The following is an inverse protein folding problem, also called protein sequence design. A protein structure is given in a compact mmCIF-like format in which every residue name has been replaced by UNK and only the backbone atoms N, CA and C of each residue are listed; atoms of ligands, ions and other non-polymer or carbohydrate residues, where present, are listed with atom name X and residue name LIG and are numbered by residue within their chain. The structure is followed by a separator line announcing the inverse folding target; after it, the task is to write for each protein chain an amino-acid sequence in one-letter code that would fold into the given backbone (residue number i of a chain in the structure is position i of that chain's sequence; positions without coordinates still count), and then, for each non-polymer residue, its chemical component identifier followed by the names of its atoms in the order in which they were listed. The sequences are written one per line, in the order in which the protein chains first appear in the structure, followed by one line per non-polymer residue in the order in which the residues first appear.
data_IF_231987926055
#
_entry.id   IF_231987926055
#
_cell.length_a   1.000
_cell.length_b   1.000
_cell.length_c   1.000
_cell.angle_alpha   90.00
_cell.angle_beta   90.00
_cell.angle_gamma   90.00
#
_symmetry.space_group_name_H-M   'P 1'
#
loop_
_entity.id
_entity.type
_entity.pdbx_description
1 polymer ?
#
# COMPACT_ATOMS: atom_id res chain seq x y z
N UNK A 1 -20.11 -24.47 6.65
CA UNK A 1 -18.85 -24.49 7.62
C UNK A 1 -19.37 -22.98 8.16
N UNK A 2 -19.30 -22.50 9.45
CA UNK A 2 -19.80 -21.16 9.84
C UNK A 2 -18.59 -20.49 8.61
N UNK A 3 -19.17 -19.39 8.36
CA UNK A 3 -17.98 -17.90 7.71
C UNK A 3 -17.63 -17.44 8.66
N UNK A 4 -16.46 -17.54 8.64
CA UNK A 4 -15.42 -16.69 10.20
C UNK A 4 -15.97 -15.45 10.00
N UNK A 5 -16.41 -14.56 10.99
CA UNK A 5 -16.57 -12.88 10.92
C UNK A 5 -14.92 -12.39 10.53
N UNK A 6 -15.16 -11.38 9.29
CA UNK A 6 -14.26 -10.99 8.94
C UNK A 6 -13.46 -9.57 9.26
N UNK A 7 -15.08 -9.44 9.54
CA UNK A 7 -14.97 -7.87 10.13
C UNK A 7 -14.81 -7.43 11.69
N UNK A 8 -13.71 -7.26 11.54
CA UNK A 8 -12.57 -6.43 12.99
C UNK A 8 -12.34 -5.07 12.72
N UNK A 9 -12.07 -4.48 14.15
CA UNK A 9 -10.99 -3.64 14.06
C UNK A 9 -9.80 -3.36 13.46
N UNK A 10 -9.32 -2.07 13.57
CA UNK A 10 -7.69 -2.16 12.51
C UNK A 10 -6.88 -2.65 13.46
N UNK A 11 -6.60 -2.62 14.96
CA UNK A 11 -6.30 -3.06 15.96
C UNK A 11 -6.37 -4.55 16.10
N UNK A 12 -7.21 -4.83 16.12
CA UNK A 12 -7.06 -6.41 16.17
C UNK A 12 -6.63 -7.39 14.47
N UNK A 13 -7.19 -6.59 13.82
CA UNK A 13 -6.47 -7.61 11.94
C UNK A 13 -4.95 -7.30 12.33
N UNK A 14 -4.17 -6.43 12.95
CA UNK A 14 -2.70 -5.62 12.77
C UNK A 14 -2.54 -6.46 13.65
N UNK A 15 -2.95 -7.19 15.58
CA UNK A 15 -2.27 -7.83 15.95
C UNK A 15 -2.27 -9.09 15.80
N UNK A 16 -3.40 -9.75 15.11
CA UNK A 16 -3.72 -11.28 14.41
C UNK A 16 -3.08 -11.31 13.22
N UNK A 17 -2.31 -10.80 12.28
CA UNK A 17 -2.19 -11.02 11.21
C UNK A 17 -0.26 -10.51 10.56
N UNK A 18 -0.18 -9.76 12.01
CA UNK A 18 1.09 -8.49 11.52
C UNK A 18 1.91 -9.17 12.59
N UNK A 19 3.24 -10.02 12.41
CA UNK A 19 4.00 -9.91 13.59
C UNK A 19 5.19 -9.53 13.14
N UNK A 20 6.20 -9.68 14.00
CA UNK A 20 7.54 -9.16 13.51
C UNK A 20 8.15 -10.17 12.18
N UNK A 21 9.36 -9.51 11.75
CA UNK A 21 10.03 -10.14 10.92
C UNK A 21 9.47 -10.65 9.36
N UNK A 22 8.48 -10.51 9.34
CA UNK A 22 7.15 -10.98 8.02
C UNK A 22 7.63 -10.18 6.90
N UNK A 23 7.63 -10.34 5.95
CA UNK A 23 7.19 -9.37 4.59
C UNK A 23 5.64 -8.78 4.61
N UNK A 24 5.47 -7.60 4.71
CA UNK A 24 4.22 -7.31 4.78
C UNK A 24 4.51 -5.77 2.97
N UNK A 25 3.26 -6.38 2.12
CA UNK A 25 3.13 -6.03 1.24
C UNK A 25 1.98 -4.84 1.46
N UNK A 26 2.44 -3.44 1.08
CA UNK A 26 1.51 -2.47 0.83
C UNK A 26 0.96 -1.95 0.11
N UNK A 27 -0.87 -2.27 -0.73
CA UNK A 27 -1.41 -1.60 -1.58
C UNK A 27 -0.99 -0.03 -1.85
N UNK A 28 -1.63 0.49 -2.93
CA UNK A 28 -2.42 1.98 -3.33
C UNK A 28 -1.21 2.14 -3.87
N UNK A 29 -1.20 3.27 -5.09
CA UNK A 29 -0.45 3.84 -6.16
C UNK A 29 -0.59 5.35 -6.23
N UNK A 30 -0.63 6.45 -5.43
CA UNK A 30 -0.47 7.18 -5.10
C UNK A 30 -2.23 7.50 -4.40
N UNK A 31 -3.60 6.80 -5.14
CA UNK A 31 -4.63 6.14 -4.40
C UNK A 31 -5.15 5.28 -3.54
N UNK A 32 -6.24 5.57 -2.60
CA UNK A 32 -6.23 4.69 -1.50
C UNK A 32 -5.13 4.09 -0.84
N UNK A 33 -4.07 4.43 -0.29
CA UNK A 33 -2.93 4.17 0.55
C UNK A 33 -3.50 3.83 1.76
N UNK A 34 -3.18 2.83 2.09
CA UNK A 34 -3.66 2.30 3.34
C UNK A 34 -3.28 2.93 4.58
N UNK A 35 -3.43 4.33 4.83
CA UNK A 35 -2.50 5.12 5.81
C UNK A 35 -2.91 4.53 7.44
N UNK A 36 -4.47 4.49 7.91
CA UNK A 36 -4.93 3.98 8.81
C UNK A 36 -4.09 2.53 9.41
N UNK A 37 -4.41 1.38 8.37
CA UNK A 37 -3.31 0.13 8.74
C UNK A 37 -1.76 0.27 9.60
N UNK A 38 -1.16 1.28 8.45
CA UNK A 38 0.01 1.66 8.93
C UNK A 38 -0.02 2.07 9.80
N UNK A 39 -0.71 3.17 10.31
CA UNK A 39 -0.15 3.72 11.81
C UNK A 39 -0.63 2.38 12.94
N UNK A 40 -1.17 2.03 12.18
CA UNK A 40 -1.87 1.12 13.39
C UNK A 40 -0.19 -0.31 14.05
N UNK A 41 -0.03 -0.40 12.50
CA UNK A 41 1.61 -1.17 12.88
C UNK A 41 2.66 -0.35 13.55
N UNK A 42 2.49 0.80 13.34
CA UNK A 42 3.29 1.96 14.08
C UNK A 42 3.17 1.68 15.67
N UNK A 43 1.83 2.44 15.62
CA UNK A 43 1.19 2.26 17.47
C UNK A 43 1.47 1.09 18.02
N UNK A 44 1.29 -0.32 17.31
CA UNK A 44 1.96 -1.76 18.00
C UNK A 44 3.23 -1.70 18.25
N UNK A 45 4.08 -1.13 17.30
CA UNK A 45 5.17 -1.14 17.37
C UNK A 45 6.37 -2.37 16.90
N UNK A 46 5.23 -2.44 15.66
CA UNK A 46 5.74 -3.82 15.14
C UNK A 46 7.40 -3.79 14.44
N UNK A 47 8.14 -4.52 14.57
CA UNK A 47 9.91 -4.57 13.97
C UNK A 47 10.21 -5.50 12.70
N UNK A 48 11.24 -4.69 12.45
CA UNK A 48 11.95 -6.27 11.56
C UNK A 48 10.82 -6.52 10.50
N UNK A 49 10.16 -5.53 9.51
CA UNK A 49 9.20 -5.81 8.76
C UNK A 49 10.23 -5.77 7.58
N UNK A 50 10.14 -6.61 6.43
CA UNK A 50 10.36 -6.29 5.24
C UNK A 50 9.17 -5.74 4.46
N UNK A 51 9.30 -4.73 4.33
CA UNK A 51 8.11 -3.81 3.54
C UNK A 51 8.39 -3.90 2.02
N UNK A 52 7.30 -4.37 0.94
CA UNK A 52 7.07 -4.25 -0.15
C UNK A 52 6.14 -3.08 -0.47
N UNK A 53 6.33 -2.32 -1.65
CA UNK A 53 5.56 -1.21 -2.07
C UNK A 53 6.00 -0.88 -3.35
N UNK A 54 5.34 -0.73 -4.74
CA UNK A 54 5.80 -0.30 -6.05
C UNK A 54 6.52 1.14 -5.60
N UNK A 55 5.64 1.68 -5.25
CA UNK A 55 6.23 3.15 -4.53
C UNK A 55 5.83 3.50 -3.23
N UNK A 56 6.71 3.28 -2.64
CA UNK A 56 7.11 4.11 -1.33
C UNK A 56 6.61 5.71 -0.88
N UNK A 57 5.74 5.89 -0.03
CA UNK A 57 5.53 6.99 -0.31
C UNK A 57 5.44 7.33 1.22
N UNK A 58 4.82 8.75 1.91
CA UNK A 58 4.73 8.96 3.36
C UNK A 58 4.38 7.85 4.57
N UNK A 59 3.64 6.39 3.98
CA UNK A 59 3.65 5.77 4.92
C UNK A 59 4.86 4.57 5.23
N UNK A 60 5.81 4.55 4.33
CA UNK A 60 6.63 3.61 4.23
C UNK A 60 7.76 4.34 5.01
N UNK A 61 7.59 5.95 4.46
CA UNK A 61 8.61 6.61 5.20
C UNK A 61 8.55 6.78 6.89
N UNK A 62 6.94 7.30 7.63
CA UNK A 62 6.68 6.75 8.56
C UNK A 62 7.22 5.32 9.34
N UNK A 63 6.92 4.62 8.73
CA UNK A 63 7.42 3.35 9.20
C UNK A 63 8.74 2.76 9.46
N UNK A 64 9.95 3.26 8.61
CA UNK A 64 10.88 3.94 8.94
C UNK A 64 11.30 4.32 9.66
N UNK A 65 11.07 5.51 9.71
CA UNK A 65 11.15 6.16 11.35
C UNK A 65 10.46 5.82 12.51
N UNK A 66 9.91 5.15 12.32
CA UNK A 66 9.42 4.19 13.78
C UNK A 66 9.97 3.19 14.22
N UNK A 67 11.22 2.88 13.02
CA UNK A 67 11.86 1.55 13.20
C UNK A 67 11.07 0.49 12.68
N UNK A 68 10.16 0.71 12.77
CA UNK A 68 9.28 -0.19 11.95
C UNK A 68 10.32 -1.64 11.04
N UNK A 69 10.75 -0.83 10.13
CA UNK A 69 11.45 -1.31 8.83
C UNK A 69 12.25 -2.04 8.85
N UNK A 70 13.08 -3.27 8.37
CA UNK A 70 14.49 -3.82 8.41
C UNK A 70 15.02 -3.52 6.75
N UNK A 71 13.75 -3.95 6.09
CA UNK A 71 14.23 -3.91 4.26
C UNK A 71 13.58 -3.35 3.49
N UNK A 72 13.26 -2.61 2.51
CA UNK A 72 12.69 -1.91 1.57
C UNK A 72 12.40 -2.86 0.10
N UNK A 73 11.55 -3.39 -0.45
CA UNK A 73 11.67 -3.56 -1.97
C UNK A 73 10.17 -2.77 -2.57
N UNK A 74 10.98 -2.11 -3.36
CA UNK A 74 10.34 -1.13 -4.26
C UNK A 74 11.08 -0.61 -5.72
N UNK A 75 10.08 0.07 -6.35
CA UNK A 75 10.82 0.53 -7.73
C UNK A 75 11.09 2.26 -7.78
N UNK A 76 10.21 3.17 -6.98
CA UNK A 76 10.19 4.60 -7.26
C UNK A 76 9.69 4.62 -5.65
N UNK A 77 11.09 5.91 -4.78
CA UNK A 77 10.33 5.95 -3.33
C UNK A 77 10.14 7.99 -3.45
N UNK A 78 8.81 8.22 -3.29
CA UNK A 78 8.80 9.22 -3.59
C UNK A 78 7.27 9.73 -3.12
N UNK A 79 7.13 11.37 -3.11
CA UNK A 79 5.49 11.60 -3.25
C UNK A 79 5.59 12.25 -4.63
N UNK A 80 5.25 12.15 -5.82
CA UNK A 80 5.17 13.13 -7.42
C UNK A 80 4.68 14.47 -6.73
N UNK A 81 5.31 15.53 -7.25
CA UNK A 81 4.79 17.09 -6.81
C UNK A 81 5.00 17.29 -5.67
N UNK A 82 4.80 16.70 -4.62
CA UNK A 82 4.74 17.06 -3.05
C UNK A 82 5.80 17.00 -1.92
N UNK A 83 6.96 16.21 -1.89
CA UNK A 83 8.13 16.33 -1.37
C UNK A 83 8.68 15.22 -1.41
N UNK A 84 9.81 14.49 -0.56
CA UNK A 84 10.82 14.00 -0.53
C UNK A 84 10.45 12.80 0.64
N UNK A 85 11.04 11.60 0.73
CA UNK A 85 10.93 10.48 1.65
C UNK A 85 12.38 11.03 2.68
N UNK A 86 12.38 11.96 3.75
CA UNK A 86 13.15 12.15 4.42
C UNK A 86 13.79 11.12 5.14
N UNK A 87 13.25 10.35 6.15
CA UNK A 87 13.40 8.86 6.92
C UNK A 87 14.37 7.94 6.56
N UNK A 88 13.54 7.41 5.06
CA UNK A 88 14.01 6.22 4.09
C UNK A 88 15.49 7.12 3.84
N UNK A 89 15.59 8.32 2.81
CA UNK A 89 16.78 8.60 2.63
C UNK A 89 18.02 8.68 3.72
N UNK A 90 17.20 9.49 5.25
CA UNK A 90 18.41 9.14 6.12
C UNK A 90 18.60 7.66 6.69
N UNK A 91 17.98 6.96 6.60
CA UNK A 91 17.78 5.81 6.94
C UNK A 91 18.98 4.75 5.96
N UNK A 92 19.00 5.04 4.65
CA UNK A 92 19.96 4.61 3.67
C UNK A 92 21.29 5.33 3.74
N UNK A 93 21.14 6.31 3.68
CA UNK A 93 22.11 7.39 3.51
C UNK A 93 23.08 7.51 4.94
N UNK A 94 22.42 7.14 6.00
CA UNK A 94 22.86 7.61 7.48
C UNK A 94 23.12 6.80 8.48
N UNK A 95 21.98 5.73 7.91
CA UNK A 95 22.07 4.18 9.25
C UNK A 95 20.55 5.19 10.18
N UNK A 96 19.84 6.23 10.33
CA UNK A 96 18.98 6.95 10.97
C UNK A 96 18.10 6.77 10.61
N UNK A 97 16.64 6.31 11.59
CA UNK A 97 16.93 5.87 13.19
C UNK A 97 17.86 4.13 13.27
N UNK A 98 17.98 3.57 12.09
CA UNK A 98 18.89 2.53 12.08
C UNK A 98 18.86 2.21 10.60
N UNK A 99 19.74 1.42 10.17
CA UNK A 99 20.44 0.74 8.31
C UNK A 99 18.99 0.23 8.14
N UNK A 100 18.61 0.42 7.07
CA UNK A 100 17.95 -0.56 6.42
C UNK A 100 18.44 -1.15 4.78
N UNK A 101 18.27 -2.31 4.42
CA UNK A 101 18.03 -2.99 3.40
C UNK A 101 17.62 -2.32 2.39
N UNK A 102 17.70 -2.25 1.18
CA UNK A 102 17.12 -2.29 -0.37
C UNK A 102 17.02 -3.05 -1.19
N UNK A 103 16.17 -3.82 -1.92
CA UNK A 103 15.83 -3.84 -3.11
C UNK A 103 15.29 -3.54 -4.29
N UNK A 104 15.99 -3.00 -4.91
CA UNK A 104 15.44 -2.08 -6.04
C UNK A 104 14.92 -2.74 -7.66
N UNK A 105 13.78 -2.68 -8.24
CA UNK A 105 13.36 -2.99 -9.42
C UNK A 105 12.64 -1.84 -10.31
N UNK A 106 12.35 -2.53 -11.50
CA UNK A 106 11.95 -1.37 -11.99
C UNK A 106 10.31 -1.53 -11.61
N UNK A 107 9.16 -0.52 -11.98
CA UNK A 107 7.91 -0.64 -12.08
C UNK A 107 7.47 -1.94 -12.75
N UNK A 108 7.77 -2.09 -13.61
CA UNK A 108 7.50 -3.26 -14.61
C UNK A 108 8.09 -4.30 -14.11
N UNK A 109 9.14 -4.64 -13.27
CA UNK A 109 9.84 -5.60 -12.81
C UNK A 109 9.44 -5.90 -11.91
N UNK A 110 8.66 -5.02 -10.63
CA UNK A 110 8.21 -5.54 -9.53
C UNK A 110 6.64 -5.87 -9.59
N UNK A 111 6.26 -5.30 -10.39
CA UNK A 111 4.38 -5.29 -11.46
C UNK A 111 4.79 -6.97 -11.29
N UNK A 112 5.88 -7.53 -12.27
CA UNK A 112 5.97 -9.02 -12.81
C UNK A 112 6.26 -9.96 -11.44
N UNK A 113 6.71 -9.44 -10.53
CA UNK A 113 6.88 -10.66 -9.29
C UNK A 113 5.66 -10.70 -8.47
N UNK A 114 4.89 -9.43 -8.37
CA UNK A 114 3.52 -9.92 -7.95
C UNK A 114 2.53 -10.82 -8.94
N UNK A 115 2.84 -10.46 -9.55
CA UNK A 115 2.02 -11.34 -10.89
C UNK A 115 2.39 -12.60 -11.31
N UNK A 116 3.45 -13.16 -11.07
CA UNK A 116 4.19 -13.83 -10.40
C UNK A 116 3.74 -14.99 -9.19
N UNK A 117 3.79 -14.27 -8.52
CA UNK A 117 2.92 -14.90 -7.34
C UNK A 117 1.55 -14.98 -7.08
N UNK A 118 0.91 -13.83 -8.15
CA UNK A 118 -0.76 -14.32 -7.95
C UNK A 118 -1.10 -15.20 -9.12
N UNK A 119 -0.46 -15.99 -9.71
CA UNK A 119 -0.89 -16.61 -10.59
C UNK A 119 0.10 -18.10 -10.34
N UNK A 120 1.14 -18.35 -9.14
CA UNK A 120 1.40 -19.17 -8.60
C UNK A 120 2.58 -20.04 -9.01
N UNK A 121 3.39 -18.92 -9.92
CA UNK A 121 4.27 -19.68 -10.90
C UNK A 121 5.98 -19.35 -10.23
N UNK A 122 6.84 -19.81 -9.85
CA UNK A 122 7.85 -19.69 -9.19
C UNK A 122 8.80 -18.07 -9.49
N UNK A 123 8.79 -17.75 -10.75
CA UNK A 123 9.05 -16.87 -11.86
C UNK A 123 8.84 -16.54 -12.81
N UNK A 124 9.14 -15.21 -13.63
CA UNK A 124 8.59 -14.66 -15.05
C UNK A 124 9.56 -14.29 -15.80
N UNK A 125 9.83 -14.58 -17.05
CA UNK A 125 11.13 -14.54 -18.27
C UNK A 125 10.35 -13.01 -18.60
N UNK A 126 11.06 -11.96 -18.72
CA UNK A 126 10.79 -10.55 -19.30
C UNK A 126 12.06 -10.21 -20.51
N UNK A 127 11.22 -9.42 -20.95
CA UNK A 127 12.13 -8.87 -21.93
C UNK A 127 13.81 -8.16 -21.20
N UNK A 128 14.88 -8.23 -22.19
CA UNK A 128 16.22 -8.02 -21.42
C UNK A 128 16.56 -6.49 -21.20
N UNK A 129 15.73 -5.82 -21.31
CA UNK A 129 16.08 -3.86 -21.29
C UNK A 129 16.52 -4.07 -19.94
N UNK A 130 15.93 -4.56 -18.68
CA UNK A 130 16.76 -3.85 -17.23
C UNK A 130 18.26 -4.78 -17.32
N UNK A 131 18.46 -5.67 -17.94
CA UNK A 131 19.94 -6.28 -17.95
C UNK A 131 21.24 -5.32 -18.85
N UNK A 132 20.67 -4.40 -19.17
CA UNK A 132 21.42 -3.39 -19.50
C UNK A 132 21.26 -1.90 -18.82
N UNK A 133 20.90 -2.14 -17.76
CA UNK A 133 21.52 -1.04 -16.28
C UNK A 133 22.28 -1.76 -15.21
N UNK A 134 22.52 -0.62 -14.94
CA UNK A 134 23.21 -0.91 -13.39
C UNK A 134 22.45 -1.66 -12.46
N UNK A 135 21.04 -1.60 -12.41
CA UNK A 135 20.59 -2.68 -11.41
C UNK A 135 20.75 -3.94 -10.84
N UNK A 136 21.07 -4.79 -11.88
CA UNK A 136 21.50 -6.13 -12.03
C UNK A 136 23.00 -6.63 -11.27
N UNK A 137 23.98 -5.44 -10.99
CA UNK A 137 25.13 -5.33 -10.50
C UNK A 137 24.25 -5.11 -8.90
N UNK A 138 23.34 -4.71 -8.27
CA UNK A 138 23.11 -4.57 -7.13
C UNK A 138 22.00 -5.54 -6.72
N UNK A 139 21.12 -5.97 -7.46
CA UNK A 139 19.74 -6.62 -7.45
C UNK A 139 20.07 -7.98 -7.94
N UNK A 140 20.42 -9.20 -6.75
CA UNK A 140 20.98 -10.69 -7.60
C UNK A 140 19.91 -11.58 -7.72
N UNK A 141 18.49 -10.79 -7.78
CA UNK A 141 17.74 -11.43 -7.93
C UNK A 141 17.16 -11.09 -10.16
N UNK A 142 17.80 -10.25 -10.21
CA UNK A 142 18.08 -10.02 -12.10
C UNK A 142 18.65 -11.54 -12.26
N UNK A 143 18.03 -12.71 -13.35
CA UNK A 143 18.75 -13.69 -13.74
C UNK A 143 18.74 -13.05 -14.81
N UNK A 144 20.09 -13.63 -15.41
CA UNK A 144 19.67 -14.26 -17.51
C UNK A 144 19.39 -15.48 -17.60
N UNK A 145 18.27 -15.43 -18.66
CA UNK A 145 18.05 -16.61 -19.10
C UNK A 145 17.88 -16.55 -20.59
N UNK A 146 18.16 -18.03 -21.07
CA UNK A 146 17.67 -18.17 -22.56
C UNK A 146 15.86 -18.40 -22.92
N UNK A 147 15.44 -17.61 -23.66
CA UNK A 147 14.06 -18.53 -24.46
C UNK A 147 14.26 -20.05 -24.76
N UNK A 148 13.29 -20.68 -24.73
CA UNK A 148 13.47 -22.02 -25.13
C UNK A 148 13.30 -22.12 -26.17
N UNK A 149 12.54 -21.22 -26.45
CA UNK A 149 11.67 -21.32 -28.34
C UNK A 149 12.22 -20.11 -29.27
N UNK A 150 12.51 -19.29 -28.61
CA UNK A 150 13.62 -18.56 -30.06
C UNK A 150 15.30 -17.99 -29.50
N UNK A 151 15.77 -18.80 -28.51
CA UNK A 151 16.89 -18.74 -27.93
C UNK A 151 17.41 -16.97 -27.80
N UNK A 152 16.45 -15.89 -27.80
CA UNK A 152 17.01 -14.87 -27.43
C UNK A 152 16.95 -14.82 -25.52
N UNK A 153 18.07 -13.95 -25.34
CA UNK A 153 18.28 -13.88 -23.90
C UNK A 153 16.85 -12.61 -23.29
N UNK A 154 16.71 -12.80 -22.28
CA UNK A 154 15.70 -12.63 -21.41
C UNK A 154 15.94 -12.74 -19.98
N UNK A 155 15.32 -11.24 -19.14
CA UNK A 155 15.51 -11.42 -17.82
C UNK A 155 14.75 -12.42 -16.87
N UNK A 156 15.05 -13.40 -16.02
CA UNK A 156 14.00 -14.04 -15.14
C UNK A 156 13.91 -13.07 -13.87
N UNK A 157 12.34 -13.15 -13.52
CA UNK A 157 12.39 -12.38 -12.13
C UNK A 157 11.45 -13.27 -11.23
N UNK A 158 12.06 -13.63 -10.02
CA UNK A 158 11.49 -14.44 -9.31
C UNK A 158 9.98 -14.01 -8.66
N UNK A 159 9.28 -14.66 -8.19
CA UNK A 159 7.81 -14.62 -7.96
C UNK A 159 7.89 -13.71 -6.40
N UNK A 160 7.28 -13.09 -5.79
CA UNK A 160 7.13 -12.05 -4.80
C UNK A 160 5.75 -13.10 -3.90
N UNK A 161 6.15 -13.32 -2.78
CA UNK A 161 4.58 -13.95 -2.32
C UNK A 161 4.67 -13.40 -0.73
N UNK A 162 4.10 -12.07 -0.60
CA UNK A 162 3.92 -11.89 0.92
C UNK A 162 3.37 -12.40 1.71
N UNK A 163 3.94 -12.54 3.32
CA UNK A 163 3.04 -12.88 4.23
C UNK A 163 1.75 -12.30 4.38
N UNK A 164 1.93 -10.39 4.04
CA UNK A 164 0.40 -10.03 4.45
C UNK A 164 0.20 -9.07 3.73
N UNK A 165 -0.92 -9.01 2.98
CA UNK A 165 -1.12 -8.02 1.42
C UNK A 165 -2.11 -6.68 3.09
N UNK A 166 -1.80 -5.68 2.83
CA UNK A 166 -2.19 -4.28 3.70
C UNK A 166 -2.88 -3.42 2.47
N UNK A 167 -3.96 -3.40 1.78
CA UNK A 167 -4.76 -2.45 1.14
C UNK A 167 -6.02 -1.37 2.09
N UNK A 168 -6.30 -0.38 1.54
CA UNK A 168 -7.27 0.17 1.25
C UNK A 168 -8.16 0.43 0.12
N UNK A 169 -9.20 0.30 0.32
CA UNK A 169 -10.05 0.13 -0.88
C UNK A 169 -11.87 0.83 -0.68
N UNK A 170 -12.55 1.58 -1.79
CA UNK A 170 -13.58 1.85 -1.43
C UNK A 170 -14.64 1.54 -0.68
N UNK A 171 -14.56 0.21 -1.18
CA UNK A 171 -16.12 -0.45 -0.40
C UNK A 171 -15.62 -2.16 -0.14
N UNK A 172 -16.30 -3.09 0.41
CA UNK A 172 -16.39 -4.44 0.44
C UNK A 172 -18.21 -4.77 1.31
N UNK A 173 -18.16 -6.04 0.90
CA UNK A 173 -19.28 -6.54 1.36
C UNK A 173 -18.74 -7.51 2.98
N UNK A 174 -19.96 -7.84 3.74
CA UNK A 174 -19.81 -8.56 4.77
C UNK A 174 -18.97 -10.02 4.46
N UNK A 175 -19.29 -10.23 3.24
CA UNK A 175 -18.44 -11.75 2.53
C UNK A 175 -16.91 -11.64 2.06
N UNK A 176 -16.74 -10.41 2.27
CA UNK A 176 -14.94 -9.46 1.74
C UNK A 176 -15.00 -10.11 0.44
N UNK A 177 -16.10 -9.71 -0.36
CA UNK A 177 -15.92 -9.17 -1.89
C UNK A 177 -15.61 -7.60 -1.83
N UNK A 178 -14.00 -7.20 -2.34
CA UNK A 178 -13.97 -5.86 -2.16
C UNK A 178 -14.22 -5.54 -3.84
N UNK A 179 -14.30 -4.07 -3.60
CA UNK A 179 -14.87 -3.45 -4.55
C UNK A 179 -13.16 -2.23 -4.70
N UNK A 180 -12.73 -1.83 -6.08
CA UNK A 180 -11.87 -0.70 -6.33
C UNK A 180 -12.24 -0.36 -7.41
N UNK A 181 -12.02 1.23 -7.97
CA UNK A 181 -11.82 1.54 -8.71
C UNK A 181 -10.91 3.34 -8.98
N UNK A 182 -10.38 3.72 -9.75
CA UNK A 182 -9.16 4.97 -10.23
C UNK A 182 -8.40 4.20 -10.30
N UNK A 183 -7.24 4.88 -9.92
CA UNK A 183 -5.89 4.04 -10.10
C UNK A 183 -6.05 2.54 -8.95
N UNK A 184 -5.85 1.72 -9.95
CA UNK A 184 -5.80 0.26 -8.72
C UNK A 184 -4.81 -0.01 -8.82
N UNK A 185 -3.71 0.05 -9.62
CA UNK A 185 -1.87 -0.29 -9.50
C UNK A 185 -1.70 -1.66 -9.38
N UNK A 186 -0.93 -2.56 -8.54
CA UNK A 186 -1.45 -3.66 -8.62
C UNK A 186 -1.68 -4.40 -6.89
N UNK A 187 -2.40 -4.38 -7.04
CA UNK A 187 -3.66 -3.95 -5.60
C UNK A 187 -4.03 -5.43 -5.87
N UNK A 188 -4.85 -6.04 -7.25
CA UNK A 188 -5.44 -7.42 -7.01
C UNK A 188 -4.15 -8.90 -7.05
N UNK A 189 -2.80 -8.61 -7.77
CA UNK A 189 -1.76 -9.21 -8.26
C UNK A 189 -1.26 -9.08 -6.57
N UNK A 190 -1.44 -7.97 -6.11
CA UNK A 190 -0.70 -8.03 -4.32
C UNK A 190 -1.15 -8.88 -3.27
N UNK A 191 -3.11 -9.09 -3.34
CA UNK A 191 -3.87 -9.86 -2.99
C UNK A 191 -3.55 -11.33 -3.07
N UNK A 192 -3.94 -11.46 -4.13
CA UNK A 192 -3.55 -12.98 -4.76
C UNK A 192 -2.73 -13.89 -4.01
N UNK A 193 -1.24 -12.71 -4.96
CA UNK A 193 -0.04 -13.70 -4.15
C UNK A 193 0.25 -13.55 -2.33
N UNK A 194 0.03 -13.10 -1.70
CA UNK A 194 -0.33 -13.01 -0.50
C UNK A 194 -0.71 -14.32 0.76
N UNK A 195 -0.62 -14.83 1.17
CA UNK A 195 -0.77 -15.52 2.21
C UNK A 195 -2.31 -15.43 3.04
N UNK A 196 -2.08 -14.22 3.33
CA UNK A 196 -2.93 -13.15 4.26
C UNK A 196 -3.64 -11.22 3.75
N UNK A 197 -4.81 -11.05 3.57
CA UNK A 197 -5.06 -9.73 2.98
C UNK A 197 -6.16 -9.48 3.89
N UNK A 198 -5.42 -8.18 4.90
CA UNK A 198 -5.73 -7.75 5.60
C UNK A 198 -6.59 -6.14 4.12
N UNK A 199 -7.97 -5.69 4.66
CA UNK A 199 -8.36 -4.70 3.60
C UNK A 199 -9.11 -4.22 4.64
N UNK A 200 -9.29 -2.73 4.94
CA UNK A 200 -9.62 -1.19 4.89
C UNK A 200 -10.14 -0.46 3.69
N UNK A 201 -11.91 -0.50 4.48
CA UNK A 201 -12.85 0.59 2.90
C UNK A 201 -12.99 1.31 4.02
N UNK A 202 -13.63 1.95 2.79
CA UNK A 202 -14.57 3.41 3.21
C UNK A 202 -15.74 3.30 3.71
N UNK A 203 -16.89 2.18 3.24
CA UNK A 203 -18.00 1.64 3.85
C UNK A 203 -18.19 0.41 3.59
N UNK A 204 -18.82 -0.75 4.51
CA UNK A 204 -19.21 -2.17 4.26
C UNK A 204 -20.65 -2.23 3.68
N UNK A 205 -21.08 -2.41 2.52
CA UNK A 205 -22.19 -2.28 1.84
C UNK A 205 -22.58 -4.12 1.53
N UNK A 206 -23.89 -3.85 1.44
CA UNK A 206 -24.77 -4.92 1.15
C UNK A 206 -24.08 -5.57 0.34
N UNK A 207 -23.88 -7.30 -0.05
CA UNK A 207 -23.49 -8.47 -1.24
C UNK A 207 -24.60 -7.65 -2.43
N UNK A 208 -25.89 -7.26 -2.57
CA UNK A 208 -26.22 -6.99 -3.73
C UNK A 208 -25.94 -5.85 -4.37
N UNK A 209 -25.15 -4.77 -3.81
CA UNK A 209 -24.69 -3.49 -4.30
C UNK A 209 -23.31 -4.23 -5.13
N UNK A 210 -22.24 -4.77 -4.47
CA UNK A 210 -21.27 -5.63 -4.97
C UNK A 210 -21.86 -6.06 -6.24
N UNK A 211 -22.72 -7.33 -6.40
CA UNK A 211 -23.22 -7.87 -7.59
C UNK A 211 -23.59 -6.91 -8.69
N UNK A 212 -24.23 -5.91 -8.56
CA UNK A 212 -24.49 -5.05 -9.44
C UNK A 212 -24.12 -4.49 -10.64
N UNK A 213 -22.04 -4.32 -10.08
CA UNK A 213 -21.51 -4.13 -10.80
C UNK A 213 -20.10 -5.16 -10.13
N UNK A 214 -20.19 -6.45 -10.69
CA UNK A 214 -19.04 -7.22 -10.54
C UNK A 214 -17.76 -6.43 -11.16
N UNK A 215 -17.57 -6.43 -12.18
CA UNK A 215 -16.51 -5.40 -12.74
C UNK A 215 -15.61 -4.78 -11.88
N UNK A 216 -15.88 -4.23 -11.06
CA UNK A 216 -15.34 -3.55 -9.85
C UNK A 216 -14.50 -4.39 -8.29
N UNK A 217 -15.15 -5.84 -8.59
CA UNK A 217 -14.57 -6.70 -7.42
C UNK A 217 -13.35 -6.91 -8.20
N UNK A 218 -12.25 -6.75 -7.01
CA UNK A 218 -10.01 -6.85 -8.06
C UNK A 218 -10.42 -7.97 -6.65
N UNK A 219 -10.88 -8.00 -5.06
CA UNK A 219 -10.62 -8.94 -4.48
C UNK A 219 -11.48 -9.80 -3.87
N UNK A 220 -11.93 -11.27 -4.88
CA UNK A 220 -12.92 -11.95 -3.99
C UNK A 220 -12.69 -12.55 -2.34
N UNK A 221 -13.91 -12.88 -1.93
CA UNK A 221 -13.96 -13.20 -0.59
C UNK A 221 -13.21 -13.79 -0.36
N UNK A 222 -13.24 -15.28 -0.65
CA UNK A 222 -12.20 -16.16 -0.24
C UNK A 222 -10.71 -15.83 -0.18
N UNK A 223 -10.28 -14.87 -0.73
CA UNK A 223 -8.97 -14.30 -0.43
C UNK A 223 -8.85 -13.25 0.58
N UNK A 224 -9.73 -12.83 1.36
CA UNK A 224 -9.64 -11.60 2.02
C UNK A 224 -9.94 -12.39 3.32
N UNK A 225 -8.94 -12.01 4.68
CA UNK A 225 -9.28 -12.60 6.11
C UNK A 225 -9.64 -11.24 6.72
N UNK A 226 -9.59 -10.58 6.59
CA UNK A 226 -9.72 -9.43 7.59
C UNK A 226 -10.29 -7.80 6.79
N UNK A 227 -11.71 -7.50 7.03
CA UNK A 227 -11.93 -6.18 6.59
C UNK A 227 -12.77 -5.47 7.71
N UNK A 228 -11.93 -4.58 7.56
CA UNK A 228 -12.11 -2.86 8.37
C UNK A 228 -12.67 -2.19 7.97
N UNK A 229 -13.95 -1.32 8.31
CA UNK A 229 -14.43 0.11 7.94
C UNK A 229 -14.08 1.27 8.54
N UNK A 230 -12.69 1.98 7.56
CA UNK A 230 -12.14 2.52 8.20
C UNK A 230 -12.26 3.65 6.83
N UNK A 231 -13.19 4.70 7.08
CA UNK A 231 -13.48 5.81 6.63
C UNK A 231 -12.65 6.91 6.38
N UNK A 232 -12.15 7.59 5.55
CA UNK A 232 -10.98 8.46 5.53
C UNK A 232 -9.42 7.38 5.37
N UNK A 233 -9.64 6.19 5.75
CA UNK A 233 -8.43 5.31 5.86
C UNK A 233 -7.22 5.66 4.78
N UNK A 234 -7.64 6.00 3.89
CA UNK A 234 -6.71 6.75 2.86
C UNK A 234 -5.72 7.92 3.06
N UNK A 235 -6.44 8.72 4.03
CA UNK A 235 -5.95 9.92 3.81
C UNK A 235 -4.41 10.13 4.82
N UNK A 236 -3.53 10.94 4.02
CA UNK A 236 -3.79 12.35 3.08
C UNK A 236 -3.74 11.36 1.38
N UNK A 237 -3.75 10.62 1.14
CA UNK A 237 -3.89 9.81 -0.11
C UNK A 237 -5.73 9.95 0.17
N UNK A 238 -5.73 9.93 -1.08
CA UNK A 238 -7.58 10.02 -1.91
C UNK A 238 -7.48 9.00 -2.04
N UNK A 239 -9.32 8.54 -1.93
CA UNK A 239 -9.89 7.10 -2.09
C UNK A 239 -10.87 8.19 -3.26
N UNK A 240 -11.03 7.62 -4.57
CA UNK A 240 -11.76 8.43 -5.29
C UNK A 240 -13.01 8.44 -5.29
N UNK A 241 -13.88 9.31 -5.35
CA UNK A 241 -15.35 9.11 -5.52
C UNK A 241 -15.79 9.21 -3.27
N UNK A 242 -14.51 9.69 -2.37
CA UNK A 242 -15.05 10.00 -1.19
C UNK A 242 -14.22 11.05 -0.87
N UNK A 243 -13.13 11.37 -1.39
CA UNK A 243 -11.98 12.67 -0.81
C UNK A 243 -10.92 12.44 -1.96
N UNK A 244 -11.21 13.75 -1.80
CA UNK A 244 -9.85 14.14 -2.65
C UNK A 244 -8.00 14.53 -1.68
N UNK A 245 -6.95 14.21 -2.70
CA UNK A 245 -5.79 14.24 -1.98
C UNK A 245 -5.21 15.59 -1.41
N UNK A 246 -4.93 15.23 -0.14
CA UNK A 246 -4.34 16.21 0.69
C UNK A 246 -3.51 16.94 0.21
N UNK A 247 -3.07 17.66 -0.62
CA UNK A 247 -2.02 18.08 -1.11
C UNK A 247 -1.34 18.94 -0.01
N UNK A 248 -1.68 19.73 0.77
CA UNK A 248 -1.51 20.35 1.82
C UNK A 248 -0.26 19.97 3.23
N UNK A 249 -0.96 18.72 3.61
CA UNK A 249 -1.11 17.58 4.32
C UNK A 249 0.78 16.99 4.08
N UNK A 250 0.48 16.49 2.57
CA UNK A 250 1.87 16.27 2.00
C UNK A 250 2.79 17.41 2.18
N UNK A 251 2.79 18.52 1.66
CA UNK A 251 3.39 19.97 1.68
C UNK A 251 3.84 19.89 3.45
N UNK A 252 2.92 20.02 4.12
CA UNK A 252 3.34 19.92 5.84
C UNK A 252 4.50 18.99 6.45
N UNK A 253 4.39 17.71 5.81
CA UNK A 253 4.60 16.72 6.17
C UNK A 253 6.48 16.82 5.79
N UNK A 254 6.43 16.97 4.47
CA UNK A 254 7.67 17.23 3.69
C UNK A 254 8.64 18.34 4.21
N UNK A 255 8.07 19.55 4.88
CA UNK A 255 8.78 20.63 5.53
C UNK A 255 8.95 20.12 6.52
N UNK A 256 8.37 19.68 7.42
CA UNK A 256 8.17 18.89 9.06
C UNK A 256 9.12 17.93 9.25
N UNK A 257 9.45 17.11 8.42
CA UNK A 257 9.89 15.76 8.49
C UNK A 257 11.60 15.80 7.56
N UNK A 258 11.95 17.04 7.40
CA UNK A 258 13.24 17.14 6.85
C UNK A 258 14.65 17.21 8.17
N UNK A 259 14.46 17.08 9.30
CA UNK A 259 14.67 16.56 10.48
C UNK A 259 14.50 15.77 11.12
N UNK A 260 15.33 14.98 12.16
CA UNK A 260 14.60 14.04 12.97
C UNK A 260 13.73 14.16 14.03
N UNK A 261 14.23 15.29 14.41
CA UNK A 261 12.89 16.25 15.42
C UNK A 261 11.51 16.32 14.88
N UNK A 262 12.49 17.02 13.85
CA UNK A 262 10.35 16.96 13.10
C UNK A 262 9.90 15.94 12.78
N UNK A 263 10.32 14.81 12.24
CA UNK A 263 9.76 13.74 12.06
C UNK A 263 9.07 12.87 13.71
N UNK A 264 9.91 13.11 14.45
CA UNK A 264 10.02 12.41 15.72
C UNK A 264 8.35 13.09 16.25
N UNK A 265 8.04 15.06 16.30
CA UNK A 265 6.46 15.40 16.35
C UNK A 265 5.59 15.00 15.51
N UNK A 266 6.07 14.81 14.00
CA UNK A 266 4.93 14.39 13.42
C UNK A 266 4.58 13.26 13.89
N UNK A 267 5.17 11.80 14.09
CA UNK A 267 4.76 10.72 14.46
C UNK A 267 4.56 10.81 15.71
N UNK A 268 4.45 11.50 17.13
CA UNK A 268 3.97 11.57 18.28
C UNK A 268 2.68 12.03 18.04
N UNK A 269 2.66 13.37 16.79
CA UNK A 269 1.68 14.16 17.25
C UNK A 269 -0.02 14.08 15.94
N UNK A 270 0.95 12.61 15.39
CA UNK A 270 -0.52 12.37 14.07
C UNK A 270 -0.65 10.18 14.13
N UNK A 271 0.37 10.16 15.01
CA UNK A 271 0.26 8.78 15.01
C UNK A 271 -0.06 7.98 16.53
N UNK A 272 0.70 8.38 17.72
CA UNK A 272 0.71 7.99 18.97
C UNK A 272 0.18 8.75 19.54
N UNK A 273 -0.39 10.00 19.54
CA UNK A 273 -1.33 10.59 20.27
C UNK A 273 -3.04 10.60 19.92
N UNK A 274 -3.13 9.94 18.57
CA UNK A 274 -4.68 9.21 18.17
C UNK A 274 -4.49 7.94 18.27
N UNK A 275 -5.60 7.36 19.04
CA UNK A 275 -5.67 6.10 19.21
C UNK A 275 -6.56 5.48 17.64
N UNK A 276 -7.28 5.84 17.06
CA UNK A 276 -7.91 5.22 16.15
C UNK A 276 -7.94 6.51 15.23
N UNK A 277 -8.92 6.19 13.92
CA UNK A 277 -8.95 7.24 12.73
C UNK A 277 -10.05 8.44 12.81
N UNK A 278 -11.06 8.03 13.61
CA UNK A 278 -12.15 9.20 14.36
C UNK A 278 -11.38 9.79 15.22
N UNK A 279 -10.29 9.54 15.82
CA UNK A 279 -9.27 10.72 16.70
C UNK A 279 -8.65 11.47 15.59
N UNK A 280 -8.49 10.81 14.80
CA UNK A 280 -7.19 11.67 13.44
C UNK A 280 -8.18 12.74 12.91
N UNK A 281 -9.39 11.96 12.53
CA UNK A 281 -10.18 13.14 11.70
C UNK A 281 -10.32 14.23 12.96
N UNK A 282 -10.99 13.93 14.20
CA UNK A 282 -11.52 15.45 14.72
C UNK A 282 -10.21 15.77 15.23
N UNK A 283 -8.83 15.62 14.52
CA UNK A 283 -7.46 16.49 15.45
C UNK A 283 -7.56 17.28 13.50
N UNK A 284 -7.71 16.59 12.46
CA UNK A 284 -7.72 16.72 11.04
C UNK A 284 -8.38 18.29 11.21
N UNK A 285 -9.41 18.03 11.83
CA UNK A 285 -10.99 19.50 11.66
C UNK A 285 -11.63 19.39 10.52
N UNK A 286 -12.40 20.14 10.99
CA UNK A 286 -13.76 19.80 10.36
C UNK A 286 -13.72 20.76 8.56
N UNK A 287 -12.98 21.78 8.83
CA UNK A 287 -12.68 22.70 7.73
C UNK A 287 -11.77 21.97 6.77
N UNK A 288 -10.93 21.32 6.74
CA UNK A 288 -10.01 20.79 6.22
C UNK A 288 -10.57 19.26 5.39
N UNK A 289 -11.85 18.35 6.29
CA UNK A 289 -12.28 17.53 5.78
C UNK A 289 -13.56 17.78 4.59
N UNK A 290 -14.40 19.26 4.86
CA UNK A 290 -14.89 19.65 3.40
C UNK A 290 -14.62 20.19 2.68
N UNK A 291 -13.10 20.87 2.90
CA UNK A 291 -12.13 21.14 1.33
C UNK A 291 -12.18 19.97 0.64
N UNK A 292 -12.01 18.65 1.41
CA UNK A 292 -11.55 17.69 0.61
C UNK A 292 -12.40 16.69 -0.08
N UNK A 293 -13.91 16.53 0.10
CA UNK A 293 -15.04 16.29 0.26
C UNK A 293 -14.90 16.34 -1.72
N UNK A 294 -15.42 15.35 -2.45
CA UNK A 294 -15.58 15.49 -3.86
C UNK A 294 -16.33 16.49 -4.21
N UNK A 295 -15.97 16.97 -5.40
CA UNK A 295 -16.83 18.26 -6.22
C UNK A 295 -17.77 17.56 -7.04
N UNK A 296 -18.96 17.54 -6.82
CA UNK A 296 -19.54 17.39 -7.89
C UNK A 296 -19.87 16.85 -9.34
N UNK A 297 -18.85 18.09 -10.24
CA UNK A 297 -18.64 17.75 -11.58
C UNK A 297 -17.22 17.57 -11.93
N UNK A 298 -16.04 17.40 -10.86
CA UNK A 298 -14.65 17.03 -11.26
C UNK A 298 -14.33 15.43 -9.96
N UNK A 299 -15.19 15.51 -9.34
CA UNK A 299 -14.88 14.03 -8.54
C UNK A 299 -15.96 13.03 -8.45
N UNK A 300 -16.54 12.92 -9.50
CA UNK A 300 -17.68 11.79 -9.55
C UNK A 300 -17.11 10.97 -9.95
N UNK A 301 -16.82 9.82 -9.45
CA UNK A 301 -16.25 8.07 -10.47
C UNK A 301 -17.16 8.26 -11.32
N UNK A 302 -15.86 8.24 -12.33
CA UNK A 302 -16.54 7.26 -13.49
C UNK A 302 -17.51 6.58 -13.64
N UNK A 303 -18.61 6.33 -13.55
CA UNK A 303 -19.31 5.51 -13.82
C UNK A 303 -19.15 4.65 -15.29
N UNK A 304 -18.56 3.90 -15.29
CA UNK A 304 -18.02 3.15 -16.70
C UNK A 304 -19.18 2.40 -17.28
N UNK A 305 -20.63 2.33 -16.90
CA UNK A 305 -21.56 2.19 -17.55
C UNK A 305 -22.59 3.31 -17.51
N UNK A 306 -22.51 4.24 -17.17
CA UNK A 306 -23.69 5.65 -17.35
C UNK A 306 -23.19 6.72 -17.37
N UNK A 307 -23.55 7.12 -18.63
CA UNK A 307 -23.26 8.39 -18.69
C UNK A 307 -24.64 9.57 -18.95
N UNK A 308 -25.43 9.33 -18.82
CA UNK A 308 -26.84 9.98 -18.53
C UNK A 308 -26.65 11.10 -17.54
#
# INVERSE_FOLDING_TARGET
MEVEDKIMSAKEAIKKFVSDGILVCFGGFTHAIPFALGHEIIRQRKRNLTVSKETPDLIVDQLIAAGCVKKVIFSWAGNPGVGLLHAFRRAVEKGIPHPIEIEEYTHFTLGARYFAGAAGIPFVPIIPSVLGSDLPKYNKNLKTIKCPFTGKLLCAIPALNPDVAIIHAQRADKEGNVQMWGIIGSNKEIAMASKKVIVSVEEIVDSEVIRRDPNRTIIPAFKVDAIIEEPWGAHPSYTQGYYDRDNEFYLEYDKLTRTVEGMEKFLNEWVYSVENRKEYLKKLGVERILKLLPKTYSSIPVDYGYYG
#
